data_IF_704903590385
#
_entry.id   IF_704903590385
#
_cell.length_a   1.000
_cell.length_b   1.000
_cell.length_c   1.000
_cell.angle_alpha   90.00
_cell.angle_beta   90.00
_cell.angle_gamma   90.00
#
_symmetry.space_group_name_H-M   'P 1'
#
loop_
_entity.id
_entity.type
_entity.pdbx_description
1 polymer ?
#
# COMPACT_ATOMS: atom_id res chain seq x y z
N UNK A 1 -4.87 -4.12 2.09
CA UNK A 1 -3.83 -4.50 3.20
C UNK A 1 -4.12 -3.92 4.14
N UNK A 2 -4.76 -4.12 5.32
CA UNK A 2 -4.33 -3.57 6.84
C UNK A 2 -3.24 -3.70 7.02
N UNK A 3 -2.80 -2.80 8.09
CA UNK A 3 -1.26 -2.45 8.88
C UNK A 3 -2.36 -2.10 10.11
N UNK A 4 -2.64 -1.36 10.22
CA UNK A 4 -2.89 -0.06 11.88
C UNK A 4 -3.73 0.50 11.83
N UNK A 5 -4.93 1.04 12.55
CA UNK A 5 -5.62 1.75 12.97
C UNK A 5 -6.84 2.39 11.49
N UNK A 6 -7.14 1.52 10.74
CA UNK A 6 -7.54 1.71 9.16
C UNK A 6 -6.74 1.81 8.35
N UNK A 7 -4.86 2.29 8.49
CA UNK A 7 -4.53 2.78 7.73
C UNK A 7 -4.07 0.86 7.19
N UNK A 8 -3.23 1.33 5.50
CA UNK A 8 -3.06 0.06 4.59
C UNK A 8 -2.31 0.64 3.52
N UNK A 9 -2.27 -0.74 2.74
CA UNK A 9 -1.41 -0.92 1.76
C UNK A 9 -2.65 -1.03 0.63
N UNK A 10 -3.10 -0.07 -0.68
CA UNK A 10 -3.86 0.14 -1.56
C UNK A 10 -3.16 0.31 -2.61
N UNK A 11 -4.23 0.14 -3.67
CA UNK A 11 -3.77 0.71 -5.14
C UNK A 11 -4.17 2.27 -5.60
N UNK A 12 -3.74 2.41 -6.39
CA UNK A 12 -3.81 4.13 -6.88
C UNK A 12 -4.66 4.34 -8.02
N UNK A 13 -5.12 5.57 -8.93
CA UNK A 13 -4.80 5.85 -10.43
C UNK A 13 -4.80 7.10 -9.92
N UNK A 14 -4.40 7.88 -9.62
CA UNK A 14 -3.26 8.95 -9.64
C UNK A 14 -1.84 9.08 -9.32
N UNK A 15 -0.96 7.79 -9.69
CA UNK A 15 -0.01 7.24 -9.98
C UNK A 15 0.96 8.93 -10.23
N UNK A 16 0.64 9.76 -10.89
CA UNK A 16 1.08 11.21 -10.45
C UNK A 16 2.18 11.68 -9.40
N UNK A 17 1.38 10.87 -8.27
CA UNK A 17 1.35 11.91 -6.33
C UNK A 17 2.02 10.33 -5.99
N UNK A 18 2.34 9.42 -6.42
CA UNK A 18 3.35 8.44 -5.67
C UNK A 18 4.88 8.68 -5.50
N UNK A 19 5.15 8.36 -4.43
CA UNK A 19 6.77 9.35 -3.77
C UNK A 19 6.12 10.70 -3.46
N UNK A 20 5.39 11.26 -3.47
CA UNK A 20 5.01 12.89 -2.74
C UNK A 20 4.17 12.50 -1.36
N UNK A 21 4.08 13.18 -0.49
CA UNK A 21 3.12 13.42 0.59
C UNK A 21 1.77 13.85 0.54
N UNK A 22 1.09 12.49 -0.06
CA UNK A 22 -0.14 12.54 -0.98
C UNK A 22 -1.41 11.85 -0.52
N UNK A 23 -0.67 10.62 0.87
CA UNK A 23 -1.59 9.77 2.00
C UNK A 23 -2.27 10.87 3.07
N UNK A 24 -3.36 9.79 3.43
CA UNK A 24 -3.42 10.34 5.13
C UNK A 24 -3.29 9.36 6.25
N UNK A 25 -2.15 8.55 5.40
CA UNK A 25 -1.50 7.56 6.37
C UNK A 25 -1.15 6.26 5.64
N UNK A 26 -2.27 6.03 4.98
CA UNK A 26 -2.05 5.09 3.68
C UNK A 26 -0.73 4.82 2.84
N UNK A 27 -0.36 3.74 2.79
CA UNK A 27 0.58 3.53 1.57
C UNK A 27 -0.24 3.15 0.15
N UNK A 28 0.34 3.91 -0.67
CA UNK A 28 -0.14 4.20 -2.10
C UNK A 28 0.57 3.82 -2.92
N UNK A 29 -0.08 2.41 -3.60
CA UNK A 29 0.87 1.57 -4.85
C UNK A 29 0.37 1.79 -5.75
N UNK A 30 0.78 1.54 -7.51
CA UNK A 30 0.32 1.40 -8.80
C UNK A 30 -0.43 0.32 -8.60
N UNK A 31 -1.49 0.30 -9.13
CA UNK A 31 -2.81 -1.19 -9.53
C UNK A 31 -1.85 -2.11 -9.88
N UNK A 32 -1.22 -2.52 -10.80
CA UNK A 32 -0.79 -3.73 -11.16
C UNK A 32 0.25 -3.93 -10.14
N UNK A 33 1.13 -3.21 -9.36
CA UNK A 33 2.51 -3.47 -8.53
C UNK A 33 1.16 -4.34 -7.30
N UNK A 34 0.54 -3.17 -6.72
CA UNK A 34 -0.36 -3.84 -5.60
C UNK A 34 -0.79 -5.12 -5.52
N UNK A 35 -1.19 -5.57 -7.45
CA UNK A 35 -2.10 -7.05 -7.76
C UNK A 35 -0.67 -8.11 -7.13
N UNK A 36 0.30 -7.28 -7.67
CA UNK A 36 1.35 -8.53 -7.85
C UNK A 36 1.48 -8.33 -6.47
N UNK A 37 1.64 -7.75 -5.22
CA UNK A 37 2.40 -7.45 -3.86
C UNK A 37 1.13 -8.99 -3.44
N UNK A 38 0.23 -8.78 -3.59
CA UNK A 38 -1.29 -9.07 -2.95
C UNK A 38 -1.24 -10.57 -3.08
N UNK A 39 -0.60 -10.96 -4.46
CA UNK A 39 -0.25 -12.68 -4.62
C UNK A 39 0.82 -13.54 -4.16
N UNK A 40 1.71 -12.28 -3.37
CA UNK A 40 2.79 -12.99 -3.43
C UNK A 40 2.97 -13.31 -1.81
N UNK A 41 2.62 -12.38 -1.15
CA UNK A 41 2.22 -12.43 0.51
C UNK A 41 1.18 -13.09 1.12
N UNK A 42 1.82 -13.98 2.07
CA UNK A 42 1.10 -14.49 3.21
C UNK A 42 0.14 -13.49 3.94
N UNK A 43 -0.99 -13.93 4.53
CA UNK A 43 -1.66 -12.89 5.59
C UNK A 43 -0.78 -13.43 6.77
N UNK A 44 -0.54 -12.06 7.34
CA UNK A 44 0.30 -12.40 8.43
C UNK A 44 1.81 -11.78 8.34
N UNK A 45 1.92 -11.25 7.23
CA UNK A 45 3.51 -11.00 6.46
C UNK A 45 3.68 -9.64 7.73
N UNK A 46 4.70 -9.74 8.15
CA UNK A 46 5.10 -8.63 9.51
C UNK A 46 5.26 -7.31 8.22
N UNK A 47 4.82 -5.90 8.45
CA UNK A 47 5.16 -5.01 7.85
C UNK A 47 5.90 -3.91 8.66
N UNK A 48 7.09 -3.48 8.04
CA UNK A 48 8.09 -2.52 9.08
C UNK A 48 8.09 -1.51 7.93
N UNK A 49 7.21 -0.44 9.30
CA UNK A 49 7.62 1.08 8.52
C UNK A 49 8.79 1.86 8.90
N UNK A 50 9.39 2.84 8.69
CA UNK A 50 10.33 3.60 8.63
C UNK A 50 10.47 4.85 8.44
#
# INVERSE_FOLDING_TARGET
>A
MGIYDGAGIHGTDEVGSLGSRASHGCIRMAIPEVKQLYREIPVKTPVYIG
#
